data_IF_546501853332
#
_entry.id   IF_546501853332
#
_cell.length_a   1.000
_cell.length_b   1.000
_cell.length_c   1.000
_cell.angle_alpha   90.00
_cell.angle_beta   90.00
_cell.angle_gamma   90.00
#
_symmetry.space_group_name_H-M   'P 1'
#
loop_
_entity.id
_entity.type
_entity.pdbx_description
1 polymer ?
#
# COMPACT_ATOMS: atom_id res chain seq x y z
N UNK A 1 -27.43 56.79 50.15
CA UNK A 1 -27.88 55.04 51.31
C UNK A 1 -27.56 54.33 50.03
N UNK A 2 -27.06 53.41 50.33
CA UNK A 2 -26.81 51.82 49.45
C UNK A 2 -27.95 51.26 50.33
N UNK A 3 -28.69 49.94 50.53
CA UNK A 3 -28.16 49.10 50.08
C UNK A 3 -28.18 48.33 48.79
N UNK A 4 -27.39 47.05 48.55
CA UNK A 4 -27.45 45.72 47.59
C UNK A 4 -28.56 44.96 47.51
N UNK A 5 -28.92 44.37 46.14
CA UNK A 5 -28.65 42.95 46.16
C UNK A 5 -28.80 42.88 44.61
N UNK A 6 -27.50 41.50 44.97
CA UNK A 6 -26.84 40.23 43.41
C UNK A 6 -28.60 39.52 43.57
N UNK A 7 -28.63 39.19 42.41
CA UNK A 7 -28.73 37.45 41.75
C UNK A 7 -28.29 37.73 40.90
N UNK A 8 -27.46 37.21 40.54
CA UNK A 8 -27.11 35.77 39.51
C UNK A 8 -28.16 35.10 38.65
N UNK A 9 -28.53 34.88 37.59
CA UNK A 9 -29.41 34.04 36.93
C UNK A 9 -28.16 33.91 35.57
N UNK A 10 -27.52 32.56 35.41
CA UNK A 10 -27.06 32.37 33.95
C UNK A 10 -27.63 31.92 33.50
N UNK A 11 -27.34 31.72 32.26
CA UNK A 11 -28.38 31.57 31.23
C UNK A 11 -28.47 29.74 31.16
N UNK A 12 -29.74 28.94 30.82
CA UNK A 12 -29.31 27.93 31.00
C UNK A 12 -28.67 26.78 30.83
N UNK A 13 -27.94 25.90 31.02
CA UNK A 13 -27.15 24.91 30.35
C UNK A 13 -27.54 24.17 29.33
N UNK A 14 -27.45 24.81 28.46
CA UNK A 14 -28.09 23.95 26.95
C UNK A 14 -27.33 22.54 27.73
N UNK A 15 -28.11 21.24 28.12
CA UNK A 15 -27.57 20.04 28.19
C UNK A 15 -27.90 19.41 26.00
N UNK A 16 -26.49 19.89 25.67
CA UNK A 16 -26.69 19.54 24.15
C UNK A 16 -26.96 18.55 24.37
N UNK A 17 -28.34 18.16 23.73
CA UNK A 17 -28.56 16.70 23.22
C UNK A 17 -27.40 16.13 22.43
N UNK A 18 -26.83 14.90 23.06
CA UNK A 18 -25.43 14.26 22.22
C UNK A 18 -26.92 13.81 21.13
N UNK A 19 -26.59 14.13 19.90
CA UNK A 19 -27.34 13.47 18.95
C UNK A 19 -26.85 12.46 18.63
N UNK A 20 -27.20 11.41 18.71
CA UNK A 20 -27.02 9.89 18.20
C UNK A 20 -26.88 10.18 16.99
N UNK A 21 -25.43 10.42 16.44
CA UNK A 21 -24.96 9.99 14.89
C UNK A 21 -25.49 9.13 14.95
N UNK A 22 -26.33 8.21 13.97
CA UNK A 22 -25.99 6.72 13.68
C UNK A 22 -24.90 5.85 12.94
N UNK A 23 -24.24 6.50 12.30
CA UNK A 23 -23.07 6.26 12.01
C UNK A 23 -21.97 6.19 13.33
N UNK A 24 -21.37 7.15 13.86
CA UNK A 24 -20.59 7.54 14.95
C UNK A 24 -20.85 7.06 16.13
N UNK A 25 -19.21 6.44 16.94
CA UNK A 25 -19.71 5.69 18.06
C UNK A 25 -19.25 7.09 19.08
N UNK A 26 -19.48 7.23 20.26
CA UNK A 26 -19.67 8.23 21.09
C UNK A 26 -18.61 8.55 21.90
N UNK A 27 -17.89 7.81 21.84
CA UNK A 27 -16.04 7.60 22.35
C UNK A 27 -14.70 6.42 22.05
N UNK A 28 -14.06 6.73 22.23
CA UNK A 28 -12.88 5.49 22.10
C UNK A 28 -13.17 4.80 22.64
N UNK A 29 -13.67 4.58 24.01
CA UNK A 29 -13.71 2.86 24.78
C UNK A 29 -15.02 2.71 24.34
N UNK A 30 -16.18 3.30 23.80
CA UNK A 30 -17.52 2.45 23.00
C UNK A 30 -17.04 1.99 22.00
N UNK A 31 -16.45 3.05 21.11
CA UNK A 31 -16.16 2.31 19.33
C UNK A 31 -15.12 1.08 19.90
N UNK A 32 -14.17 1.27 20.62
CA UNK A 32 -12.96 -0.25 20.85
C UNK A 32 -13.91 -1.53 21.54
N UNK A 33 -14.85 -1.86 22.38
CA UNK A 33 -15.71 -2.23 22.90
C UNK A 33 -16.77 -2.78 21.69
N UNK A 34 -17.17 -1.78 21.36
CA UNK A 34 -18.32 -2.35 19.99
C UNK A 34 -17.69 -3.45 19.15
N UNK A 35 -16.52 -2.56 18.51
CA UNK A 35 -15.38 -3.73 17.27
C UNK A 35 -15.04 -4.44 18.29
N UNK A 36 -14.57 -4.87 19.27
CA UNK A 36 -14.57 -6.38 19.94
C UNK A 36 -15.71 -7.25 20.12
N UNK A 37 -16.58 -6.49 19.99
CA UNK A 37 -17.70 -7.52 20.70
C UNK A 37 -18.84 -8.13 19.05
N UNK A 38 -18.38 -7.56 17.92
CA UNK A 38 -19.12 -7.42 16.65
C UNK A 38 -18.36 -7.81 15.91
N UNK A 39 -16.75 -7.72 15.67
CA UNK A 39 -15.70 -7.76 14.63
C UNK A 39 -15.02 -8.62 14.84
N UNK A 40 -14.25 -9.50 13.63
CA UNK A 40 -13.18 -10.48 13.87
C UNK A 40 -11.81 -9.82 14.21
N UNK A 41 -11.36 -10.49 14.80
CA UNK A 41 -10.34 -9.91 15.56
C UNK A 41 -8.76 -10.59 14.82
N UNK A 42 -8.83 -9.67 13.60
CA UNK A 42 -8.01 -10.05 12.71
C UNK A 42 -6.85 -9.06 12.42
N UNK A 43 -7.05 -8.21 13.67
CA UNK A 43 -5.59 -7.02 13.49
C UNK A 43 -5.96 -6.70 15.11
N UNK A 44 -4.49 -6.06 15.32
CA UNK A 44 -4.15 -5.57 16.81
C UNK A 44 -4.23 -4.26 16.99
N UNK A 45 -5.07 -3.07 16.77
CA UNK A 45 -4.55 -1.43 16.66
C UNK A 45 -3.89 -1.42 17.70
N UNK A 46 -3.39 -0.35 17.37
CA UNK A 46 -3.35 1.05 18.45
C UNK A 46 -4.27 1.44 19.14
N UNK A 47 -4.53 1.26 20.45
CA UNK A 47 -5.82 1.86 21.43
C UNK A 47 -6.07 3.54 20.94
N UNK A 48 -6.63 3.68 19.61
CA UNK A 48 -6.88 5.17 19.30
C UNK A 48 -8.24 5.04 18.16
N UNK A 49 -9.17 5.60 18.08
CA UNK A 49 -10.02 5.54 17.43
C UNK A 49 -10.34 7.18 16.74
N UNK A 50 -10.02 6.88 14.61
CA UNK A 50 -10.11 7.89 14.08
C UNK A 50 -11.49 8.45 13.98
N UNK A 51 -12.00 9.62 14.83
CA UNK A 51 -12.84 10.07 14.14
C UNK A 51 -13.40 10.83 13.10
N UNK A 52 -12.06 12.04 12.86
CA UNK A 52 -12.02 13.10 11.98
C UNK A 52 -10.44 12.98 11.53
N UNK A 53 -10.10 13.52 10.24
CA UNK A 53 -9.19 13.72 9.93
C UNK A 53 -9.08 14.98 8.62
N UNK A 54 -7.74 15.52 8.93
CA UNK A 54 -7.67 16.49 7.88
C UNK A 54 -6.23 16.75 7.41
N UNK A 55 -5.73 16.17 6.38
CA UNK A 55 -4.50 16.05 6.04
C UNK A 55 -3.16 15.11 6.54
N UNK A 56 -2.16 16.27 7.69
CA UNK A 56 -2.02 14.81 8.22
C UNK A 56 -2.64 14.70 9.75
N UNK A 57 -4.00 15.69 10.23
CA UNK A 57 -4.11 15.83 11.49
C UNK A 57 -4.80 14.85 11.61
N UNK A 58 -5.45 14.10 12.66
CA UNK A 58 -6.19 13.32 13.04
C UNK A 58 -6.63 13.32 14.34
N UNK A 59 -7.65 13.26 14.63
CA UNK A 59 -8.80 13.62 16.21
C UNK A 59 -9.31 12.69 16.57
N UNK A 60 -9.57 11.73 17.56
CA UNK A 60 -10.16 10.80 18.36
C UNK A 60 -11.73 11.36 19.05
N UNK A 61 -12.59 10.23 19.14
CA UNK A 61 -14.40 11.11 19.35
C UNK A 61 -14.06 12.15 20.86
N UNK A 62 -12.43 11.89 21.88
CA UNK A 62 -12.67 12.81 22.79
C UNK A 62 -12.41 14.15 22.04
N UNK A 63 -11.49 14.29 20.89
CA UNK A 63 -10.81 15.62 20.09
C UNK A 63 -9.55 15.87 20.71
N UNK A 64 -9.19 14.42 20.81
CA UNK A 64 -7.79 14.81 21.09
C UNK A 64 -7.00 14.65 19.69
N UNK A 65 -5.65 15.27 19.43
CA UNK A 65 -5.15 15.99 18.39
C UNK A 65 -4.52 15.05 18.10
N UNK A 66 -3.90 14.18 16.95
CA UNK A 66 -2.58 13.23 16.64
C UNK A 66 -2.24 14.07 15.14
N UNK A 67 -0.46 13.72 14.71
CA UNK A 67 -0.11 13.73 13.96
C UNK A 67 -0.26 12.08 12.90
N UNK A 68 -0.73 11.92 12.01
CA UNK A 68 -0.86 10.61 11.36
C UNK A 68 0.36 10.24 10.47
N UNK A 69 1.44 9.75 11.18
CA UNK A 69 2.75 9.40 10.50
C UNK A 69 2.75 7.75 9.50
N UNK A 70 1.18 7.21 9.93
CA UNK A 70 1.16 5.85 9.29
C UNK A 70 0.83 5.66 7.80
N UNK A 71 -0.25 7.30 7.46
CA UNK A 71 -0.80 7.34 6.30
C UNK A 71 -1.43 5.95 5.55
N UNK A 72 -2.19 5.39 6.64
CA UNK A 72 -2.81 3.48 6.30
C UNK A 72 -1.88 3.20 5.20
N UNK A 73 -0.41 3.15 5.79
CA UNK A 73 0.24 2.19 4.38
C UNK A 73 0.77 2.81 3.27
N UNK A 74 0.79 3.98 3.24
CA UNK A 74 0.93 5.14 1.90
C UNK A 74 -0.14 4.49 1.02
N UNK A 75 -1.66 4.46 1.70
CA UNK A 75 -3.08 4.59 1.19
C UNK A 75 -3.23 6.60 0.93
N UNK A 76 -2.62 7.17 1.43
CA UNK A 76 -3.31 8.78 2.26
C UNK A 76 -2.10 9.71 1.53
N UNK A 77 -1.82 9.70 0.87
CA UNK A 77 0.01 10.12 -0.10
C UNK A 77 -0.96 11.89 0.42
N UNK A 78 -2.16 12.08 -0.28
CA UNK A 78 -2.45 13.46 -0.21
C UNK A 78 -3.35 13.93 0.75
N UNK A 79 -2.92 13.28 2.19
CA UNK A 79 -3.61 13.91 3.07
C UNK A 79 -4.86 13.36 3.31
N UNK A 80 -5.56 13.22 4.37
CA UNK A 80 -6.85 12.39 5.22
C UNK A 80 -7.86 13.70 4.55
N UNK A 81 -8.91 13.52 3.79
CA UNK A 81 -10.36 14.16 3.50
C UNK A 81 -9.78 15.20 2.61
N UNK A 82 -8.68 14.95 1.64
CA UNK A 82 -8.30 16.39 0.93
C UNK A 82 -9.57 16.65 -0.07
N UNK A 83 -10.08 18.33 0.09
CA UNK A 83 -11.41 18.65 0.18
C UNK A 83 -11.62 19.13 -1.38
N UNK A 84 -10.57 18.97 -2.38
CA UNK A 84 -10.45 17.76 -4.00
C UNK A 84 -10.83 16.81 -4.07
N UNK A 85 -10.61 16.01 -3.21
CA UNK A 85 -10.99 14.74 -3.66
C UNK A 85 -12.28 14.02 -3.21
N UNK A 86 -12.85 14.98 -1.73
CA UNK A 86 -14.05 14.77 -1.34
C UNK A 86 -15.27 15.60 -2.25
N UNK A 87 -14.99 16.47 -3.37
CA UNK A 87 -15.57 17.39 -4.13
C UNK A 87 -15.73 16.36 -5.16
N UNK A 88 -14.37 15.78 -6.02
CA UNK A 88 -14.54 14.89 -7.26
C UNK A 88 -15.54 13.68 -6.49
N UNK A 89 -15.38 13.22 -5.57
CA UNK A 89 -16.35 12.27 -4.96
C UNK A 89 -17.77 12.64 -4.93
N UNK A 90 -17.94 13.80 -4.41
CA UNK A 90 -19.65 13.77 -4.05
C UNK A 90 -20.10 13.96 -5.48
N UNK A 91 -19.47 15.11 -6.34
CA UNK A 91 -19.91 15.44 -7.98
C UNK A 91 -20.10 14.23 -8.88
N UNK A 92 -19.45 13.25 -8.43
CA UNK A 92 -19.55 11.99 -9.25
C UNK A 92 -20.37 11.29 -8.81
N UNK A 93 -20.44 11.13 -7.38
CA UNK A 93 -21.53 9.97 -7.00
C UNK A 93 -23.22 10.97 -7.03
N UNK A 94 -23.02 12.51 -7.45
CA UNK A 94 -24.33 12.74 -7.47
C UNK A 94 -24.82 12.28 -9.17
N UNK A 95 -24.04 12.06 -9.91
CA UNK A 95 -23.89 11.42 -11.32
C UNK A 95 -24.15 10.25 -11.64
N UNK A 96 -23.13 9.09 -11.25
CA UNK A 96 -23.07 7.96 -12.10
C UNK A 96 -22.05 7.33 -11.11
N UNK A 97 -22.26 6.01 -10.03
CA UNK A 97 -21.48 5.67 -9.57
C UNK A 97 -20.99 4.24 -9.71
N UNK A 98 -21.91 3.60 -10.67
CA UNK A 98 -21.54 2.19 -10.77
C UNK A 98 -22.64 1.97 -12.17
N UNK A 99 -21.45 1.39 -13.87
CA UNK A 99 -22.22 1.02 -14.87
C UNK A 99 -22.23 -0.27 -14.91
N UNK A 100 -21.46 -1.43 -14.47
CA UNK A 100 -20.32 -2.59 -14.96
C UNK A 100 -19.57 -1.95 -15.94
N UNK A 101 -19.20 -3.37 -16.01
CA UNK A 101 -18.16 -2.76 -17.37
C UNK A 101 -18.77 -3.50 -18.43
N UNK A 102 -19.72 -4.18 -18.82
CA UNK A 102 -21.01 -4.50 -19.51
C UNK A 102 -21.24 -3.31 -20.54
N UNK A 103 -21.47 -2.12 -20.21
CA UNK A 103 -21.61 -0.57 -20.51
C UNK A 103 -20.45 0.00 -20.94
N UNK A 104 -20.17 1.14 -21.77
CA UNK A 104 -19.55 1.60 -21.58
C UNK A 104 -19.96 2.78 -20.65
N UNK A 105 -19.18 3.72 -20.36
CA UNK A 105 -19.15 4.91 -19.34
C UNK A 105 -18.05 5.71 -19.85
N UNK A 106 -18.36 6.99 -19.42
CA UNK A 106 -17.55 8.54 -20.22
C UNK A 106 -16.68 8.88 -19.47
N UNK A 107 -16.31 8.19 -18.13
CA UNK A 107 -15.30 8.57 -17.07
C UNK A 107 -14.25 7.24 -16.98
N UNK A 108 -14.14 6.10 -17.29
CA UNK A 108 -13.04 4.92 -17.05
C UNK A 108 -12.50 5.55 -18.79
N UNK A 109 -12.51 6.18 -19.61
CA UNK A 109 -11.65 5.77 -21.03
C UNK A 109 -10.86 7.02 -20.87
N UNK A 110 -11.30 8.51 -19.92
CA UNK A 110 -10.73 9.40 -19.49
C UNK A 110 -9.77 8.73 -18.41
N UNK A 111 -9.52 8.09 -17.42
CA UNK A 111 -9.43 7.66 -16.45
C UNK A 111 -8.15 6.42 -17.10
N UNK A 112 -8.19 5.70 -17.98
CA UNK A 112 -7.36 5.19 -18.70
C UNK A 112 -6.30 5.48 -19.35
N UNK A 113 -6.69 6.98 -20.00
CA UNK A 113 -5.80 7.88 -20.68
C UNK A 113 -5.33 8.98 -19.61
N UNK A 114 -5.81 8.75 -18.18
CA UNK A 114 -4.48 9.74 -17.41
C UNK A 114 -3.61 8.71 -17.06
N UNK A 115 -4.00 7.86 -16.76
CA UNK A 115 -3.21 6.56 -16.15
C UNK A 115 -2.04 6.30 -17.02
N UNK A 116 -2.70 6.38 -18.30
CA UNK A 116 -1.43 6.17 -19.58
C UNK A 116 -0.33 7.51 -19.42
N UNK A 117 -0.64 9.04 -19.15
CA UNK A 117 -0.10 9.75 -19.51
C UNK A 117 0.93 10.40 -18.57
N UNK A 118 0.14 9.23 -16.71
CA UNK A 118 1.24 9.72 -15.70
C UNK A 118 2.18 8.45 -16.04
N UNK A 119 1.96 7.45 -16.24
CA UNK A 119 2.82 6.21 -16.15
C UNK A 119 3.55 5.72 -17.07
N UNK A 120 3.38 6.21 -18.06
CA UNK A 120 3.52 5.64 -19.71
C UNK A 120 3.53 4.53 -20.11
N UNK A 121 2.54 3.63 -19.64
CA UNK A 121 2.19 2.29 -20.04
C UNK A 121 1.18 2.34 -21.18
N UNK A 122 1.17 1.15 -22.16
CA UNK A 122 0.09 1.10 -22.85
C UNK A 122 -1.07 0.74 -22.75
N UNK A 123 -1.62 0.21 -21.59
CA UNK A 123 -2.57 -0.32 -21.27
C UNK A 123 -2.75 -0.33 -19.77
N UNK A 124 -3.89 -0.78 -19.31
CA UNK A 124 -4.33 -0.37 -17.92
C UNK A 124 -5.89 -1.65 -17.96
N UNK A 125 -5.39 -2.27 -16.75
CA UNK A 125 -6.68 -3.13 -16.17
C UNK A 125 -7.04 -2.17 -14.67
N UNK A 126 -8.11 -2.14 -14.99
CA UNK A 126 -8.45 -2.17 -13.18
C UNK A 126 -9.27 -2.67 -12.22
N UNK A 127 -8.96 -2.58 -11.46
CA UNK A 127 -9.29 -3.70 -10.22
C UNK A 127 -9.39 -2.52 -9.31
N UNK A 128 -10.00 -3.43 -7.48
CA UNK A 128 -10.38 -2.47 -6.28
C UNK A 128 -9.18 -2.14 -5.26
N UNK A 129 -8.74 -3.77 -5.32
CA UNK A 129 -7.81 -3.97 -3.92
C UNK A 129 -6.46 -4.09 -4.72
N UNK A 130 -5.55 -3.93 -4.12
CA UNK A 130 -4.13 -4.52 -4.59
C UNK A 130 -4.02 -5.71 -4.57
N UNK A 131 -5.02 -6.47 -3.69
CA UNK A 131 -4.83 -8.27 -3.54
C UNK A 131 -5.37 -8.52 -5.35
N UNK A 132 -6.11 -8.17 -5.61
CA UNK A 132 -6.91 -8.31 -7.09
C UNK A 132 -5.54 -7.46 -8.21
N UNK A 133 -4.92 -7.04 -8.31
CA UNK A 133 -4.11 -6.35 -9.08
C UNK A 133 -3.00 -7.11 -8.93
N UNK A 134 -2.60 -7.92 -7.87
CA UNK A 134 -1.44 -9.29 -8.02
C UNK A 134 -1.86 -10.19 -8.52
N UNK A 135 -3.36 -10.62 -7.93
CA UNK A 135 -4.15 -11.88 -8.60
C UNK A 135 -4.00 -11.64 -10.51
N UNK A 136 -4.36 -10.81 -11.09
CA UNK A 136 -4.68 -10.19 -12.25
C UNK A 136 -3.18 -9.81 -12.45
N UNK A 137 -1.95 -9.45 -12.28
CA UNK A 137 -0.89 -9.48 -12.88
C UNK A 137 -0.20 -10.69 -12.56
N UNK A 138 -0.89 -11.41 -11.93
CA UNK A 138 -0.25 -13.52 -11.66
C UNK A 138 -1.19 -14.34 -12.69
N UNK A 139 -2.38 -13.89 -13.24
CA UNK A 139 -3.18 -14.88 -14.02
C UNK A 139 -2.28 -13.91 -15.80
N UNK A 140 -2.25 -12.98 -15.54
CA UNK A 140 -1.56 -11.53 -16.98
C UNK A 140 -0.63 -12.65 -17.22
N UNK A 141 0.74 -13.22 -15.93
CA UNK A 141 1.29 -13.21 -16.39
C UNK A 141 1.36 -14.60 -17.16
N UNK A 142 1.08 -15.61 -16.24
CA UNK A 142 0.62 -17.21 -16.62
C UNK A 142 0.46 -17.41 -17.99
N UNK A 143 -1.01 -16.36 -18.16
CA UNK A 143 -1.38 -16.52 -20.01
C UNK A 143 -0.57 -16.13 -20.89
N UNK A 144 0.37 -14.90 -20.63
CA UNK A 144 1.18 -14.55 -21.37
C UNK A 144 2.46 -15.48 -21.61
N UNK A 145 2.62 -16.61 -20.78
CA UNK A 145 3.82 -17.81 -20.94
C UNK A 145 3.24 -18.52 -21.67
N UNK A 146 1.81 -18.85 -21.49
CA UNK A 146 1.06 -20.11 -22.23
C UNK A 146 0.80 -19.27 -23.71
N UNK A 147 0.38 -18.28 -24.00
CA UNK A 147 -0.03 -18.12 -25.58
C UNK A 147 1.19 -16.83 -26.61
N UNK A 148 2.17 -16.80 -25.36
CA UNK A 148 3.57 -15.92 -26.35
C UNK A 148 4.18 -16.65 -26.36
N UNK A 149 4.92 -16.93 -24.50
CA UNK A 149 6.22 -17.77 -24.38
C UNK A 149 6.45 -19.20 -25.25
N UNK A 150 5.30 -19.64 -25.10
CA UNK A 150 4.85 -21.24 -25.19
C UNK A 150 5.50 -22.07 -24.45
N UNK A 151 4.98 -21.84 -23.22
CA UNK A 151 5.23 -22.29 -22.26
C UNK A 151 4.45 -23.80 -21.83
N UNK A 152 4.65 -24.68 -22.01
CA UNK A 152 3.52 -26.23 -21.71
C UNK A 152 2.48 -26.09 -20.92
N UNK A 153 1.03 -26.02 -21.20
CA UNK A 153 0.32 -25.84 -20.47
C UNK A 153 0.17 -26.40 -18.93
N UNK A 154 -0.20 -25.65 -18.01
CA UNK A 154 -0.18 -26.47 -16.38
C UNK A 154 1.30 -26.02 -16.14
N UNK A 155 2.11 -25.66 -16.53
CA UNK A 155 3.93 -25.79 -16.45
C UNK A 155 4.48 -24.00 -15.51
N UNK A 156 3.46 -23.37 -16.21
CA UNK A 156 4.37 -21.70 -15.97
C UNK A 156 4.27 -21.89 -14.59
N UNK A 157 5.24 -21.08 -13.84
CA UNK A 157 6.03 -20.39 -12.60
C UNK A 157 6.09 -19.23 -12.40
N UNK A 158 5.55 -18.56 -11.32
CA UNK A 158 5.58 -17.68 -10.92
C UNK A 158 6.72 -17.34 -9.89
N UNK A 159 7.68 -16.39 -9.40
CA UNK A 159 8.64 -16.51 -8.49
C UNK A 159 8.58 -15.44 -7.74
N UNK A 160 8.56 -15.45 -6.23
CA UNK A 160 8.53 -14.30 -5.45
C UNK A 160 10.43 -13.93 -4.61
N UNK A 161 9.96 -13.06 -3.46
CA UNK A 161 11.42 -13.14 -3.26
C UNK A 161 10.97 -13.47 -1.61
N UNK A 162 11.70 -14.64 -0.32
CA UNK A 162 11.73 -13.78 0.78
C UNK A 162 11.58 -12.47 1.83
N UNK A 163 10.60 -12.12 2.76
CA UNK A 163 9.74 -11.28 3.05
C UNK A 163 8.41 -10.58 2.04
N UNK A 164 8.19 -11.36 1.22
CA UNK A 164 7.07 -10.48 0.51
C UNK A 164 5.72 -10.75 1.22
N UNK A 165 4.81 -8.82 0.48
CA UNK A 165 3.58 -8.91 0.70
C UNK A 165 2.71 -8.59 0.17
N UNK A 166 2.31 -9.70 -0.97
CA UNK A 166 1.47 -9.07 -2.17
C UNK A 166 0.02 -9.07 -1.85
N UNK A 167 -0.52 -9.40 -0.91
CA UNK A 167 -2.10 -9.20 -0.21
C UNK A 167 -2.31 -10.78 0.85
N UNK A 168 -3.17 -10.92 0.60
CA UNK A 168 -3.97 -12.16 1.21
C UNK A 168 -4.74 -12.88 0.78
N UNK A 169 -5.22 -13.10 -0.59
CA UNK A 169 -5.85 -14.03 -1.30
C UNK A 169 -4.80 -15.48 -1.62
N UNK A 170 -5.63 -16.64 -1.87
CA UNK A 170 -4.70 -17.78 -1.72
C UNK A 170 -3.50 -17.96 -2.73
N UNK A 171 -3.99 -17.12 -3.96
CA UNK A 171 -2.62 -16.89 -4.09
C UNK A 171 -1.33 -15.93 -3.89
N UNK A 172 -1.35 -14.93 -3.01
CA UNK A 172 -0.76 -14.08 -2.52
C UNK A 172 0.05 -14.85 -1.13
N UNK A 173 -0.95 -15.59 -0.14
CA UNK A 173 -0.31 -16.17 0.62
C UNK A 173 0.48 -17.88 0.12
N UNK A 174 0.17 -17.85 -1.16
CA UNK A 174 1.22 -18.93 -1.98
C UNK A 174 3.04 -18.21 -2.51
N UNK A 175 2.64 -17.20 -2.11
CA UNK A 175 3.96 -16.56 -2.63
C UNK A 175 4.43 -16.45 -1.18
N UNK A 176 3.99 -16.18 -0.18
CA UNK A 176 4.27 -15.73 1.02
C UNK A 176 5.55 -16.77 1.78
N UNK A 177 6.38 -16.40 2.42
CA UNK A 177 7.22 -17.49 3.26
C UNK A 177 7.24 -17.62 4.90
N UNK A 178 6.29 -16.27 5.10
CA UNK A 178 6.08 -16.18 6.48
C UNK A 178 4.83 -17.16 7.21
N UNK A 179 5.32 -18.26 8.13
CA UNK A 179 4.17 -18.67 8.71
C UNK A 179 2.75 -18.41 9.21
N UNK A 180 2.95 -16.72 9.99
CA UNK A 180 1.36 -16.12 10.07
C UNK A 180 1.04 -15.75 9.37
N UNK A 181 1.56 -15.61 8.09
CA UNK A 181 0.34 -15.54 6.79
C UNK A 181 -0.34 -16.41 6.34
N UNK A 182 0.44 -17.83 6.50
CA UNK A 182 0.05 -19.11 5.28
C UNK A 182 -0.87 -20.01 6.33
N UNK A 183 -0.37 -20.14 7.30
CA UNK A 183 -0.69 -21.43 8.48
C UNK A 183 -2.43 -21.81 8.32
N UNK A 184 -2.44 -22.88 8.08
CA UNK A 184 -3.70 -23.67 8.01
C UNK A 184 -4.70 -23.06 6.61
N UNK A 185 -4.17 -22.72 5.81
CA UNK A 185 -4.72 -22.04 4.87
C UNK A 185 -4.80 -23.44 3.45
N UNK A 186 -4.20 -24.42 3.34
CA UNK A 186 -3.33 -25.37 2.20
C UNK A 186 -4.81 -25.98 1.97
N UNK A 187 -4.18 -26.65 0.69
CA UNK A 187 -3.34 -26.68 -0.02
C UNK A 187 -3.58 -25.50 -0.83
N UNK A 188 -1.66 -24.79 -1.19
CA UNK A 188 -1.60 -23.86 -1.44
C UNK A 188 -1.67 -23.83 -3.79
N UNK A 189 -1.55 -23.10 -3.86
CA UNK A 189 -1.58 -22.65 -5.60
C UNK A 189 0.13 -23.02 -5.73
N UNK A 190 -0.29 -24.18 -6.65
CA UNK A 190 0.76 -24.88 -7.51
C UNK A 190 1.79 -23.58 -8.37
N UNK A 191 3.30 -24.11 -8.37
CA UNK A 191 3.88 -23.42 -9.40
C UNK A 191 4.09 -21.91 -9.31
N UNK A 192 3.91 -21.55 -7.79
CA UNK A 192 3.80 -20.38 -7.57
C UNK A 192 5.05 -20.23 -5.89
N UNK A 193 5.60 -19.53 -5.61
CA UNK A 193 6.13 -18.84 -4.35
C UNK A 193 7.53 -18.52 -4.09
N UNK A 194 8.13 -18.10 -3.19
CA UNK A 194 9.87 -17.59 -2.99
C UNK A 194 10.61 -18.66 -2.37
N UNK A 195 10.18 -20.22 -2.92
CA UNK A 195 11.37 -21.03 -2.58
C UNK A 195 11.61 -21.74 -3.73
N UNK A 196 13.05 -22.44 -3.31
CA UNK A 196 13.45 -23.53 -4.74
C UNK A 196 12.47 -24.71 -4.62
N UNK A 197 12.20 -24.95 -5.23
CA UNK A 197 11.13 -26.49 -5.26
C UNK A 197 11.30 -27.40 -4.40
N UNK A 198 12.56 -27.60 -4.76
CA UNK A 198 13.43 -28.95 -4.47
C UNK A 198 14.22 -28.73 -3.40
N UNK A 199 15.79 -27.72 -3.70
CA UNK A 199 16.31 -27.45 -1.77
C UNK A 199 15.34 -27.21 -1.33
N UNK A 200 14.34 -26.10 -1.06
CA UNK A 200 13.38 -25.57 -0.20
C UNK A 200 14.28 -24.31 -0.04
N UNK A 201 15.51 -23.99 -0.74
CA UNK A 201 16.16 -22.84 -0.14
C UNK A 201 15.16 -21.34 -0.74
N UNK A 202 15.33 -20.30 0.28
CA UNK A 202 14.64 -19.36 0.13
C UNK A 202 14.95 -18.30 -0.79
N UNK A 203 14.32 -17.30 -1.91
CA UNK A 203 14.92 -16.66 -3.14
C UNK A 203 14.80 -15.53 -2.44
N UNK A 204 16.20 -14.90 -1.76
CA UNK A 204 16.46 -13.47 -0.53
C UNK A 204 16.34 -12.29 -1.45
N UNK A 205 15.65 -11.43 -0.57
CA UNK A 205 15.47 -9.95 -1.17
C UNK A 205 16.22 -9.77 -1.54
N UNK A 206 16.62 -9.01 -1.76
CA UNK A 206 18.32 -8.04 -2.11
C UNK A 206 19.50 -8.86 -2.89
N UNK A 207 19.26 -10.01 -2.97
CA UNK A 207 20.31 -11.31 -3.44
C UNK A 207 19.44 -11.45 -4.96
N UNK A 208 20.69 -10.74 -5.80
CA UNK A 208 20.62 -10.90 -7.33
C UNK A 208 21.10 -12.10 -7.30
N UNK A 209 21.58 -12.91 -6.94
CA UNK A 209 21.83 -14.50 -6.97
C UNK A 209 21.41 -15.57 -7.09
N UNK A 210 20.73 -15.49 -5.83
CA UNK A 210 19.18 -16.23 -5.84
C UNK A 210 18.19 -16.40 -6.62
N UNK A 211 17.77 -15.27 -7.54
CA UNK A 211 17.08 -15.19 -9.11
C UNK A 211 17.81 -15.45 -10.03
N UNK A 212 19.13 -15.34 -9.79
CA UNK A 212 20.12 -16.07 -10.63
C UNK A 212 20.19 -17.34 -11.07
N UNK A 213 20.17 -17.94 -9.87
CA UNK A 213 19.99 -19.66 -9.76
C UNK A 213 18.74 -20.02 -10.22
N UNK A 214 17.69 -19.39 -9.99
CA UNK A 214 15.80 -19.96 -10.19
C UNK A 214 16.38 -19.81 -11.60
N UNK A 215 16.29 -18.64 -12.61
CA UNK A 215 16.28 -18.40 -13.60
C UNK A 215 17.23 -19.59 -14.46
N UNK A 216 18.09 -19.76 -14.05
CA UNK A 216 19.16 -20.41 -14.76
C UNK A 216 18.51 -21.87 -15.01
N UNK A 217 17.72 -22.56 -14.04
CA UNK A 217 17.30 -24.11 -13.89
C UNK A 217 15.63 -23.63 -14.62
N UNK A 218 15.10 -22.62 -14.25
CA UNK A 218 13.62 -22.97 -14.26
C UNK A 218 13.42 -21.57 -15.37
N UNK A 219 13.74 -21.06 -15.95
CA UNK A 219 13.43 -19.59 -16.98
C UNK A 219 12.77 -20.01 -18.26
N UNK A 220 12.82 -21.20 -18.53
CA UNK A 220 12.36 -21.88 -19.84
C UNK A 220 10.70 -21.65 -19.43
N UNK A 221 10.26 -22.28 -18.34
CA UNK A 221 9.23 -22.04 -17.34
C UNK A 221 8.67 -21.09 -16.91
N UNK A 222 9.21 -20.32 -16.64
CA UNK A 222 9.29 -18.92 -15.78
C UNK A 222 8.23 -18.06 -16.28
N UNK A 223 6.94 -17.55 -15.98
CA UNK A 223 6.37 -16.80 -16.65
C UNK A 223 6.63 -15.28 -15.88
N UNK A 224 6.64 -15.26 -14.44
CA UNK A 224 7.39 -14.02 -14.25
C UNK A 224 8.09 -14.29 -13.38
N UNK A 225 9.04 -13.10 -12.34
CA UNK A 225 9.25 -12.65 -11.03
C UNK A 225 8.24 -11.85 -10.35
N UNK A 226 7.75 -11.56 -9.24
CA UNK A 226 7.05 -10.49 -8.50
C UNK A 226 8.25 -10.54 -7.27
N UNK A 227 8.35 -8.75 -7.36
CA UNK A 227 9.33 -7.91 -6.36
C UNK A 227 8.63 -6.71 -6.31
N UNK A 228 8.66 -6.24 -4.76
CA UNK A 228 8.54 -4.92 -4.50
C UNK A 228 9.94 -4.52 -4.54
N UNK A 229 9.90 -3.01 -5.18
CA UNK A 229 10.77 -2.33 -5.47
C UNK A 229 11.74 -1.65 -3.72
N UNK A 230 10.81 -2.00 -2.42
CA UNK A 230 10.78 -1.59 -1.33
C UNK A 230 10.39 -2.47 -0.64
N UNK A 231 10.25 -3.24 -0.08
CA UNK A 231 9.68 -4.31 0.90
C UNK A 231 9.17 -3.29 2.22
N UNK A 232 7.69 -3.02 2.18
CA UNK A 232 7.16 -2.15 2.94
C UNK A 232 6.96 -2.85 4.52
N UNK A 233 5.99 -4.34 4.15
CA UNK A 233 5.60 -4.58 5.29
C UNK A 233 6.67 -5.39 6.20
N UNK A 234 7.86 -6.05 5.36
CA UNK A 234 9.36 -6.18 6.00
C UNK A 234 10.20 -5.46 6.95
N UNK A 235 9.58 -4.03 7.33
CA UNK A 235 10.01 -3.30 7.71
C UNK A 235 11.18 -1.92 6.50
N UNK A 236 10.61 -2.13 5.82
CA UNK A 236 10.91 -0.90 4.55
C UNK A 236 12.82 -1.38 4.23
N UNK A 237 12.77 -2.65 3.76
CA UNK A 237 13.81 -2.96 3.17
C UNK A 237 14.10 -2.75 2.05
N UNK A 238 15.29 -1.64 2.27
CA UNK A 238 15.47 -0.79 0.68
C UNK A 238 16.93 -2.00 0.10
N UNK A 239 16.58 -1.86 -0.88
CA UNK A 239 17.29 -3.53 -1.74
C UNK A 239 19.34 -2.62 -2.33
N UNK A 240 19.91 -3.20 -2.50
CA UNK A 240 21.41 -2.21 -3.05
C UNK A 240 20.56 -1.66 -4.62
N UNK A 241 21.51 -0.72 -4.48
CA UNK A 241 21.17 0.31 -5.89
C UNK A 241 21.21 -0.64 -7.19
N UNK A 242 20.57 -0.23 -8.23
CA UNK A 242 20.77 -1.47 -8.92
C UNK A 242 19.40 -2.87 -8.51
N UNK A 243 19.93 -3.48 -7.64
CA UNK A 243 18.88 -4.77 -7.55
C UNK A 243 18.00 -4.99 -8.80
N UNK A 244 17.17 -4.03 -8.79
CA UNK A 244 16.09 -4.45 -9.94
C UNK A 244 16.52 -3.90 -11.22
N UNK A 245 17.30 -3.41 -11.38
CA UNK A 245 17.85 -3.16 -12.64
C UNK A 245 18.29 -4.77 -13.25
N UNK A 246 19.13 -5.38 -11.95
CA UNK A 246 19.78 -6.44 -12.57
C UNK A 246 18.84 -7.45 -12.64
N UNK A 247 17.99 -7.45 -11.71
CA UNK A 247 16.19 -8.39 -11.86
C UNK A 247 16.30 -8.46 -13.26
N UNK A 248 15.94 -6.96 -13.64
CA UNK A 248 15.26 -6.89 -14.90
C UNK A 248 15.83 -7.27 -16.24
N UNK A 249 17.30 -7.20 -16.02
CA UNK A 249 18.24 -7.68 -17.16
C UNK A 249 17.89 -9.54 -17.00
N UNK A 250 18.36 -9.95 -15.98
CA UNK A 250 18.18 -11.30 -15.60
C UNK A 250 16.43 -12.11 -16.16
N UNK A 251 15.78 -11.15 -15.94
CA UNK A 251 14.21 -11.70 -16.45
C UNK A 251 14.10 -11.58 -17.92
N UNK A 252 15.04 -10.24 -18.71
CA UNK A 252 14.91 -10.21 -19.99
C UNK A 252 15.82 -11.42 -20.61
N UNK A 253 16.61 -11.52 -19.68
CA UNK A 253 17.57 -12.95 -20.55
C UNK A 253 17.28 -14.42 -20.82
N UNK A 254 15.91 -14.60 -20.21
CA UNK A 254 15.28 -15.49 -20.22
C UNK A 254 14.03 -15.82 -20.37
N UNK A 255 13.26 -14.63 -21.05
CA UNK A 255 12.21 -14.24 -21.48
C UNK A 255 11.01 -14.45 -20.64
N UNK A 256 11.12 -13.52 -19.18
CA UNK A 256 10.51 -13.79 -17.93
C UNK A 256 9.91 -12.06 -18.26
N UNK A 257 8.76 -12.21 -17.38
CA UNK A 257 7.98 -11.09 -17.26
C UNK A 257 8.78 -10.32 -15.72
N UNK A 258 9.42 -9.39 -15.65
CA UNK A 258 9.46 -8.41 -14.29
C UNK A 258 7.74 -7.70 -13.64
N UNK A 259 7.46 -8.47 -12.83
CA UNK A 259 6.31 -7.50 -12.31
C UNK A 259 6.39 -6.86 -10.84
N UNK A 260 6.86 -5.96 -11.22
CA UNK A 260 6.75 -4.89 -10.24
C UNK A 260 5.56 -4.09 -8.60
N UNK A 261 5.27 -4.82 -8.25
CA UNK A 261 4.32 -4.65 -6.71
C UNK A 261 4.73 -3.18 -6.52
N UNK A 262 4.00 -2.10 -7.23
CA UNK A 262 4.30 -0.37 -6.56
C UNK A 262 3.27 0.15 -5.75
N UNK A 263 2.25 -0.83 -5.25
CA UNK A 263 1.23 -0.75 -4.66
C UNK A 263 1.31 0.16 -3.45
N UNK A 264 2.39 -0.03 -2.77
CA UNK A 264 3.10 0.55 -1.27
C UNK A 264 3.79 1.59 -1.93
N UNK A 265 4.80 1.08 -2.51
CA UNK A 265 6.07 2.29 -3.34
C UNK A 265 5.77 3.17 -4.01
N UNK A 266 4.56 3.11 -4.58
CA UNK A 266 4.76 4.11 -6.31
C UNK A 266 3.91 5.27 -5.79
N UNK A 267 3.75 5.81 -6.61
CA UNK A 267 2.72 7.31 -6.77
C UNK A 267 3.30 8.36 -5.60
N UNK A 268 4.48 8.75 -5.59
CA UNK A 268 5.49 10.42 -4.92
C UNK A 268 5.64 9.84 -3.95
N UNK A 269 5.57 8.54 -3.44
CA UNK A 269 5.53 7.81 -1.90
C UNK A 269 7.46 7.58 -2.01
N UNK A 270 8.13 7.62 -2.76
CA UNK A 270 9.41 7.16 -2.47
C UNK A 270 10.44 8.73 -3.20
N UNK A 271 9.98 9.62 -3.32
CA UNK A 271 10.58 10.54 -4.43
C UNK A 271 10.47 10.71 -5.87
N UNK A 272 9.60 9.47 -6.57
CA UNK A 272 9.71 9.23 -7.46
C UNK A 272 8.11 9.00 -7.56
N UNK A 273 7.76 9.07 -9.44
CA UNK A 273 6.36 8.44 -9.51
C UNK A 273 5.88 7.32 -9.54
N UNK A 274 6.69 6.17 -9.88
CA UNK A 274 7.20 4.74 -9.83
C UNK A 274 8.80 4.80 -8.78
N UNK A 275 8.58 3.90 -8.05
CA UNK A 275 10.02 3.60 -7.01
C UNK A 275 10.91 3.05 -7.65
N UNK A 276 10.67 2.30 -9.15
CA UNK A 276 11.24 1.50 -10.10
C UNK A 276 12.11 2.31 -11.28
N UNK A 277 11.66 3.58 -10.40
CA UNK A 277 12.84 4.59 -11.75
C UNK A 277 13.86 4.84 -11.00
N UNK A 278 14.34 4.70 -9.66
CA UNK A 278 15.31 5.22 -9.33
C UNK A 278 16.37 4.15 -9.53
N UNK A 279 16.30 2.74 -9.86
CA UNK A 279 16.66 2.18 -10.30
C UNK A 279 17.13 1.93 -11.78
N UNK A 280 16.34 3.48 -12.87
CA UNK A 280 16.12 3.61 -14.37
C UNK A 280 15.70 2.50 -15.17
N UNK A 281 14.70 0.86 -14.33
CA UNK A 281 13.76 0.52 -15.02
C UNK A 281 11.92 0.87 -15.39
N UNK A 282 11.71 0.54 -16.58
CA UNK A 282 10.49 0.27 -16.59
C UNK A 282 10.41 -1.26 -16.72
N UNK A 283 9.52 -1.53 -15.42
CA UNK A 283 8.95 -2.91 -15.55
C UNK A 283 7.88 -3.95 -16.59
N UNK A 284 8.05 -4.82 -16.84
CA UNK A 284 6.91 -4.95 -17.81
C UNK A 284 5.86 -5.11 -17.30
N UNK A 285 5.36 -5.73 -16.45
CA UNK A 285 4.15 -5.16 -15.56
C UNK A 285 3.63 -4.43 -13.82
N UNK A 286 3.26 -3.41 -13.83
CA UNK A 286 3.31 -3.05 -12.50
C UNK A 286 2.37 -3.24 -11.92
N UNK A 287 2.06 -3.12 -10.44
CA UNK A 287 0.52 -3.37 -10.13
C UNK A 287 0.82 -1.85 -9.02
N UNK A 288 -0.55 -1.16 -8.95
CA UNK A 288 -0.83 -0.30 -8.11
C UNK A 288 -2.19 -0.47 -7.51
N UNK A 289 -2.48 0.56 -6.40
CA UNK A 289 -3.59 0.86 -5.59
C UNK A 289 -3.33 2.16 -4.72
N UNK A 290 -3.99 2.02 -3.23
CA UNK A 290 -3.17 2.28 -2.27
C UNK A 290 -4.10 4.19 -2.73
N UNK A 291 -2.48 4.73 -2.68
CA UNK A 291 -2.79 6.40 -3.01
C UNK A 291 -3.24 6.47 -4.41
N UNK A 292 -3.44 5.44 -5.34
CA UNK A 292 -4.05 5.96 -6.67
C UNK A 292 -5.38 6.63 -6.58
N UNK A 293 -5.63 6.80 -5.76
CA UNK A 293 -7.21 7.63 -5.34
C UNK A 293 -6.95 8.07 -3.89
N UNK A 294 -5.91 8.22 -3.51
CA UNK A 294 -5.93 9.45 -2.08
C UNK A 294 -6.13 8.48 -1.11
N UNK A 295 -6.51 7.10 -1.33
CA UNK A 295 -7.70 6.52 0.31
C UNK A 295 -9.20 6.59 0.42
N UNK A 296 -9.20 7.15 -0.40
CA UNK A 296 -10.81 8.15 -0.82
C UNK A 296 -11.51 7.13 -1.11
N UNK A 297 -11.09 5.94 -2.14
CA UNK A 297 -12.01 5.24 -3.10
C UNK A 297 -11.24 4.08 -3.38
N UNK A 298 -11.73 2.75 -2.98
CA UNK A 298 -10.64 1.32 -3.26
C UNK A 298 -10.76 1.39 -5.11
N UNK A 299 -9.31 1.53 -5.50
CA UNK A 299 -9.53 1.46 -6.66
C UNK A 299 -7.83 1.18 -6.89
N UNK A 300 -7.33 0.10 -7.73
CA UNK A 300 -6.43 -0.71 -7.87
C UNK A 300 -6.06 -0.77 -9.27
N UNK A 301 -5.02 -1.04 -10.03
CA UNK A 301 -5.06 -1.52 -11.18
C UNK A 301 -3.75 -1.99 -11.88
N UNK A 302 -3.73 -2.85 -12.90
CA UNK A 302 -2.59 -3.77 -13.75
C UNK A 302 -2.10 -2.80 -14.47
N UNK A 303 -0.92 -2.36 -14.79
CA UNK A 303 -0.14 -1.13 -16.05
C UNK A 303 0.78 -2.81 -17.13
N UNK A 304 0.66 -2.75 -18.15
CA UNK A 304 1.94 -3.01 -19.21
C UNK A 304 1.76 -2.59 -20.64
N UNK A 305 2.37 -3.15 -21.57
CA UNK A 305 2.43 -2.89 -22.96
C UNK A 305 1.11 -3.65 -23.57
N UNK A 306 0.73 -3.24 -24.67
CA UNK A 306 -0.65 -3.57 -25.79
C UNK A 306 -0.05 -5.42 -25.89
N UNK A 307 1.82 -5.28 -26.02
CA UNK A 307 1.54 -7.35 -26.23
C UNK A 307 1.43 -7.72 -25.12
N UNK A 308 1.71 -7.62 -23.71
CA UNK A 308 1.42 -8.56 -22.76
C UNK A 308 -0.36 -8.34 -22.57
N UNK A 309 -0.44 -7.15 -22.01
CA UNK A 309 -1.75 -7.18 -21.91
C UNK A 309 -2.56 -7.33 -22.77
N UNK A 310 -2.63 -7.62 -24.23
CA UNK A 310 -3.64 -7.99 -24.97
C UNK A 310 -4.04 -9.41 -24.88
N UNK A 311 -3.58 -10.32 -23.93
CA UNK A 311 -3.58 -11.29 -24.34
C UNK A 311 -5.01 -11.76 -23.23
N UNK A 312 -5.32 -10.38 -22.31
CA UNK A 312 -6.73 -11.01 -21.77
C UNK A 312 -7.67 -10.26 -22.24
N UNK A 313 -8.63 -10.98 -23.03
CA UNK A 313 -9.48 -11.11 -24.07
C UNK A 313 -10.82 -11.04 -23.36
N UNK A 314 -11.99 -10.56 -24.26
CA UNK A 314 -13.26 -10.40 -23.47
C UNK A 314 -13.23 -11.94 -22.83
N UNK A 315 -14.17 -11.71 -21.71
CA UNK A 315 -14.93 -12.92 -20.69
C UNK A 315 -13.53 -13.88 -20.49
N UNK A 316 -12.60 -13.75 -20.28
CA UNK A 316 -11.57 -13.96 -19.68
C UNK A 316 -10.97 -13.45 -18.05
N UNK A 317 -10.98 -12.43 -17.97
CA UNK A 317 -11.30 -11.75 -16.72
C UNK A 317 -12.16 -10.70 -16.36
N UNK A 318 -12.41 -10.49 -15.45
CA UNK A 318 -13.46 -9.26 -14.63
C UNK A 318 -13.65 -8.93 -13.45
N UNK A 319 -14.34 -7.92 -13.23
CA UNK A 319 -14.56 -7.34 -11.98
C UNK A 319 -15.80 -6.53 -11.74
N UNK A 320 -16.76 -6.36 -10.79
CA UNK A 320 -17.60 -5.99 -10.95
C UNK A 320 -17.59 -4.15 -10.61
N UNK A 321 -16.74 -3.95 -9.77
CA UNK A 321 -16.48 -2.42 -9.62
C UNK A 321 -14.86 -2.33 -10.10
N UNK A 322 -14.72 -2.58 -10.61
CA UNK A 322 -13.21 -2.57 -11.47
C UNK A 322 -13.17 -1.91 -12.84
N UNK A 323 -13.31 -0.32 -12.41
CA UNK A 323 -13.46 0.87 -13.46
C UNK A 323 -14.60 1.27 -13.83
N UNK A 324 -15.30 1.38 -12.31
CA UNK A 324 -16.27 1.85 -12.05
C UNK A 324 -16.45 3.35 -11.88
N UNK A 325 -16.84 4.32 -12.45
CA UNK A 325 -16.92 5.56 -12.71
C UNK A 325 -16.45 6.56 -11.38
N UNK A 326 -17.23 6.37 -10.32
CA UNK A 326 -17.14 6.97 -9.23
C UNK A 326 -15.15 6.66 -8.67
N UNK A 327 -14.93 5.62 -8.50
CA UNK A 327 -13.20 5.63 -8.29
C UNK A 327 -12.20 6.13 -9.39
N UNK A 328 -12.43 5.69 -10.83
CA UNK A 328 -12.15 6.69 -12.14
C UNK A 328 -12.22 8.18 -11.44
N UNK A 329 -12.94 8.64 -11.62
CA UNK A 329 -13.09 10.21 -10.90
C UNK A 329 -12.31 11.03 -9.43
N UNK A 330 -12.38 9.82 -8.54
CA UNK A 330 -11.74 9.92 -7.42
C UNK A 330 -10.27 9.76 -7.95
N UNK A 331 -9.64 8.96 -8.55
CA UNK A 331 -8.60 8.56 -8.88
C UNK A 331 -7.68 10.20 -10.14
N UNK A 332 -8.38 10.13 -10.60
CA UNK A 332 -8.12 11.17 -12.25
C UNK A 332 -7.90 12.29 -11.07
N UNK A 333 -8.35 12.34 -10.13
CA UNK A 333 -8.43 14.02 -9.23
C UNK A 333 -7.22 13.27 -8.11
N UNK A 334 -6.80 12.48 -7.61
CA UNK A 334 -6.01 11.68 -6.59
C UNK A 334 -4.52 12.43 -7.55
N UNK A 335 -4.61 11.77 -9.00
CA UNK A 335 -2.92 11.79 -9.60
C UNK A 335 -2.93 13.16 -9.75
N UNK A 336 -3.87 14.12 -10.38
CA UNK A 336 -4.09 15.25 -10.46
C UNK A 336 -3.20 16.31 -9.44
N UNK A 337 -3.85 15.71 -7.97
CA UNK A 337 -2.95 16.50 -6.83
C UNK A 337 -1.77 16.03 -6.75
N UNK A 338 -1.42 15.14 -7.51
CA UNK A 338 0.29 14.25 -6.77
C UNK A 338 1.08 15.56 -7.54
N UNK A 339 0.75 15.66 -9.04
CA UNK A 339 1.16 16.86 -10.19
C UNK A 339 0.80 18.22 -9.60
N UNK A 340 0.35 18.82 -8.93
CA UNK A 340 -0.33 20.19 -8.89
C UNK A 340 0.58 20.25 -7.79
N UNK A 341 0.34 19.54 -6.83
CA UNK A 341 1.27 19.81 -5.37
C UNK A 341 2.56 19.24 -5.45
N UNK A 342 3.04 19.34 -6.34
CA UNK A 342 4.82 18.39 -6.02
C UNK A 342 5.08 17.16 -5.45
N UNK A 343 4.30 16.34 -5.39
CA UNK A 343 4.18 15.98 -4.27
C UNK A 343 5.40 14.64 -4.16
N UNK A 344 5.97 14.59 -5.32
CA UNK A 344 7.47 13.56 -5.53
C UNK A 344 8.63 14.77 -5.16
N UNK A 345 8.75 15.78 -5.22
CA UNK A 345 10.08 16.48 -5.24
C UNK A 345 9.70 16.83 -3.16
N UNK A 346 8.43 16.88 -3.01
CA UNK A 346 8.10 16.66 -1.57
C UNK A 346 8.22 15.96 -0.27
N UNK A 347 7.91 14.51 -1.05
CA UNK A 347 8.05 13.36 -0.75
C UNK A 347 9.89 13.44 -0.44
N UNK A 348 10.70 13.21 -1.44
CA UNK A 348 11.87 13.45 -1.65
C UNK A 348 12.80 14.52 -0.33
N UNK A 349 12.25 15.95 -0.62
CA UNK A 349 12.70 16.75 0.44
C UNK A 349 12.53 16.47 1.85
N UNK A 350 11.67 15.50 2.22
CA UNK A 350 11.01 15.75 3.34
C UNK A 350 11.45 14.24 3.72
N UNK A 351 12.01 13.31 3.16
CA UNK A 351 12.23 12.12 3.26
C UNK A 351 13.49 11.89 3.91
N UNK A 352 14.59 13.39 3.14
CA UNK A 352 15.77 13.75 2.93
C UNK A 352 16.04 14.36 4.71
N UNK A 353 14.97 15.19 4.82
CA UNK A 353 15.22 15.86 6.71
C UNK A 353 15.03 14.77 7.45
N UNK A 354 13.86 14.38 7.52
CA UNK A 354 13.54 13.31 8.57
C UNK A 354 14.47 12.08 8.60
N UNK A 355 15.24 11.31 7.09
CA UNK A 355 16.36 10.69 7.81
C UNK A 355 17.77 11.22 8.21
N UNK A 356 17.89 12.84 7.83
CA UNK A 356 18.80 13.47 8.89
C UNK A 356 19.05 13.74 9.97
N UNK A 357 17.46 14.34 10.62
CA UNK A 357 17.38 14.72 11.56
C UNK A 357 17.10 13.58 12.45
N UNK A 358 16.79 12.09 12.22
CA UNK A 358 16.70 10.96 12.87
C UNK A 358 18.50 10.64 13.60
N UNK A 359 18.80 10.16 12.52
CA UNK A 359 20.50 9.65 12.37
C UNK A 359 21.25 11.14 13.35
N UNK A 360 20.59 12.38 13.05
CA UNK A 360 21.80 13.60 13.94
C UNK A 360 21.08 13.36 15.65
N UNK A 361 20.58 12.70 15.82
CA UNK A 361 20.03 12.61 17.14
C UNK A 361 21.11 11.80 18.16
N UNK A 362 21.60 11.01 17.06
CA UNK A 362 22.83 9.94 17.90
C UNK A 362 22.50 9.42 18.90
N UNK A 363 21.60 8.36 18.97
CA UNK A 363 21.02 7.56 20.30
C UNK A 363 21.53 6.23 20.18
N UNK A 364 22.07 5.26 20.94
CA UNK A 364 22.39 4.10 20.45
C UNK A 364 21.26 3.41 20.35
N UNK A 365 20.13 3.51 20.70
CA UNK A 365 19.19 2.84 20.70
C UNK A 365 18.45 2.51 19.43
N UNK A 366 19.46 4.19 18.37
CA UNK A 366 18.66 3.63 16.51
C UNK A 366 19.65 3.07 15.94
N UNK A 367 18.99 1.57 15.37
CA UNK A 367 20.29 0.92 15.27
C UNK A 367 20.63 1.02 13.42
N UNK A 368 19.34 1.38 13.06
CA UNK A 368 19.77 1.89 11.62
C UNK A 368 18.54 3.14 11.10
N UNK A 369 18.85 4.07 10.45
CA UNK A 369 17.55 4.91 9.63
C UNK A 369 17.62 4.05 8.07
N UNK A 370 16.56 3.90 7.55
CA UNK A 370 16.34 3.55 6.30
C UNK A 370 15.30 3.98 5.58
N UNK A 371 15.08 4.37 3.88
CA UNK A 371 13.99 4.43 3.34
C UNK A 371 14.27 5.41 2.02
N UNK A 372 13.17 5.56 1.57
CA UNK A 372 13.19 6.49 -0.05
C UNK A 372 12.43 7.27 0.21
N UNK A 373 12.21 8.40 -0.10
CA UNK A 373 11.28 9.56 0.15
C UNK A 373 10.48 9.25 1.32
N UNK A 374 9.11 9.64 1.49
CA UNK A 374 8.60 9.25 2.87
C UNK A 374 7.96 8.14 2.88
N UNK A 375 8.36 7.23 2.60
CA UNK A 375 8.67 5.77 2.87
C UNK A 375 9.74 5.47 3.77
N UNK A 376 9.96 5.53 5.01
CA UNK A 376 11.05 4.84 6.02
C UNK A 376 10.59 4.32 7.16
N UNK A 377 11.75 3.76 7.34
CA UNK A 377 12.01 3.01 8.84
C UNK A 377 13.64 3.57 9.84
N UNK A 378 13.00 2.97 10.83
CA UNK A 378 14.18 3.44 11.81
C UNK A 378 13.96 2.14 13.10
N UNK A 379 15.52 1.72 12.65
CA UNK A 379 15.14 0.14 13.16
C UNK A 379 15.35 0.06 14.29
N UNK A 380 15.08 -0.09 15.56
CA UNK A 380 15.53 0.07 17.19
C UNK A 380 16.56 -1.11 17.32
N UNK A 381 17.30 -0.85 18.14
CA UNK A 381 18.18 -1.61 18.95
C UNK A 381 17.61 -1.73 20.62
N UNK A 382 16.45 -3.07 20.56
CA UNK A 382 16.15 -3.25 21.53
C UNK A 382 16.95 -3.71 22.99
N UNK A 383 18.29 -3.96 22.58
CA UNK A 383 18.99 -4.46 23.53
C UNK A 383 19.32 -3.34 24.43
N UNK A 384 19.48 -2.03 23.66
CA UNK A 384 20.24 -0.57 24.25
C UNK A 384 18.60 0.43 24.92
N UNK A 385 17.50 -0.20 25.15
CA UNK A 385 16.45 0.13 25.54
C UNK A 385 16.16 -0.02 26.94
N UNK A 386 16.98 -1.06 27.81
CA UNK A 386 16.34 -0.75 29.02
C UNK A 386 15.11 -2.06 29.14
N UNK A 387 15.10 -2.88 28.13
CA UNK A 387 13.82 -4.06 28.25
C UNK A 387 12.65 -3.34 27.65
N UNK A 388 12.91 -1.89 26.92
CA UNK A 388 11.18 -1.77 26.22
C UNK A 388 11.40 -1.53 24.60
N UNK A 389 10.54 -2.10 24.53
CA UNK A 389 10.15 -2.40 22.73
C UNK A 389 10.12 -1.13 22.20
N UNK A 390 9.61 -1.50 20.69
CA UNK A 390 9.44 -0.97 19.61
C UNK A 390 8.02 -0.53 19.76
N UNK A 391 7.25 -0.96 20.28
CA UNK A 391 5.98 -1.19 20.61
C UNK A 391 5.96 0.05 21.60
N UNK A 392 6.77 -0.45 22.65
CA UNK A 392 6.46 1.12 23.75
C UNK A 392 6.88 2.21 23.38
N UNK A 393 7.57 2.36 22.31
CA UNK A 393 8.18 3.77 21.93
C UNK A 393 6.64 4.05 20.73
N UNK A 394 6.25 3.23 20.30
CA UNK A 394 4.54 3.89 19.06
C UNK A 394 3.95 4.36 20.20
N UNK A 395 3.79 3.43 21.90
CA UNK A 395 2.33 3.91 22.55
C UNK A 395 3.17 5.24 23.09
N UNK A 396 4.56 5.50 23.18
CA UNK A 396 4.72 6.37 24.18
C UNK A 396 4.62 8.34 22.58
N UNK A 397 5.10 7.45 21.72
CA UNK A 397 5.08 8.77 20.49
C UNK A 397 3.62 9.15 20.36
N UNK A 398 2.66 8.50 20.39
CA UNK A 398 1.08 8.28 20.55
C UNK A 398 0.65 9.44 21.47
N UNK A 399 1.26 8.96 22.95
CA UNK A 399 0.96 10.31 24.10
C UNK A 399 1.62 11.42 23.99
N UNK A 400 2.72 11.61 22.91
CA UNK A 400 2.79 12.42 22.30
C UNK A 400 2.37 13.32 21.07
N UNK A 401 1.28 12.35 20.67
CA UNK A 401 0.66 12.87 19.43
C UNK A 401 0.72 13.24 18.24
N UNK A 402 1.63 11.51 17.85
CA UNK A 402 2.50 11.05 16.89
C UNK A 402 2.01 9.77 16.42
N UNK A 403 1.50 9.09 15.21
CA UNK A 403 0.75 8.03 15.51
C UNK A 403 1.75 7.13 14.49
N UNK A 404 2.89 6.01 14.70
CA UNK A 404 3.21 5.68 13.71
C UNK A 404 2.91 3.67 14.22
N UNK A 405 3.13 3.06 13.41
CA UNK A 405 3.22 1.41 13.31
C UNK A 405 4.35 0.40 13.24
N UNK A 406 4.40 -0.69 13.95
CA UNK A 406 5.37 -1.31 13.44
C UNK A 406 5.33 -2.29 11.97
N UNK A 407 6.03 -2.86 11.46
CA UNK A 407 6.01 -3.76 10.69
C UNK A 407 5.30 -5.03 10.51
N UNK A 408 4.04 -5.05 9.87
CA UNK A 408 3.23 -6.42 10.38
C UNK A 408 2.60 -6.10 11.94
N UNK A 409 2.74 -4.72 12.36
CA UNK A 409 0.90 -4.38 12.61
C UNK A 409 1.41 -2.87 11.92
N UNK A 410 0.96 -2.82 11.20
CA UNK A 410 1.78 -1.52 10.11
C UNK A 410 2.26 -0.31 9.91
N UNK A 411 3.12 0.22 9.68
CA UNK A 411 4.09 1.83 9.36
C UNK A 411 3.63 2.62 9.77
N UNK A 412 4.18 3.87 10.66
CA UNK A 412 5.86 4.26 10.70
C UNK A 412 6.46 3.33 11.20
N UNK A 413 7.78 2.54 10.70
CA UNK A 413 8.40 1.62 11.22
C UNK A 413 9.48 1.81 12.04
N UNK A 414 8.82 1.43 13.03
CA UNK A 414 10.26 0.98 14.05
C UNK A 414 10.25 -0.34 13.81
N UNK A 415 11.96 -1.10 13.74
CA UNK A 415 11.75 -2.21 13.33
C UNK A 415 12.28 -2.96 14.03
N UNK A 416 11.93 -4.16 15.11
CA UNK A 416 12.68 -5.14 15.92
C UNK A 416 14.07 -5.83 15.34
N UNK A 417 14.80 -6.01 15.67
CA UNK A 417 16.47 -6.67 15.62
C UNK A 417 15.64 -8.20 15.62
N UNK A 418 15.93 -9.09 14.91
CA UNK A 418 15.28 -10.87 15.02
C UNK A 418 16.36 -11.60 15.63
#
# INVERSE_FOLDING_TARGET
MAPHASNDTAPPSSSASKSSDPYHASSTTSAITTENTYAAHNYSPLPIVFSRALGCHVWDPEGRHYLDFLSAYSAVNQGHCHPLLVKALCDQASRLTLSSRAFHNDVFPQWAKKVKDVFGYDMVLPMNTGAEAVETAIKLARKWAYKVKGVEQGKARVWSVDGNFHGRTMTAVSLSVDPESRDNYGPYVPLIGARHPETGKAIRYGVVQDVEEILKEFGGVTAAVIVEPIQGEAGVVVPEEGYLRRVQELCREHNVLLICDEIQTGIARTGKMLCSEWDGIKPDVVTLGKAISGGMYPVSCVLSSKEIMGVIEPGTHGSTYGGNPLGCAVSIKALELVEEEDLVNKAQKLGEIFRSEIRGFGSKMVQEVRGRGLLNAVVIDESQTNGRTAWDLCMLLKEKGVLVGLPALFSFLLVRDD
#
